data_IF_142193327423
#
_entry.id   IF_142193327423
#
_cell.length_a   1.000
_cell.length_b   1.000
_cell.length_c   1.000
_cell.angle_alpha   90.00
_cell.angle_beta   90.00
_cell.angle_gamma   90.00
#
_symmetry.space_group_name_H-M   'P 1'
#
loop_
_entity.id
_entity.type
_entity.pdbx_description
1 polymer ?
#
# COMPACT_ATOMS: atom_id res chain seq x y z
N UNK A 1 101.88 38.69 -30.46
CA UNK A 1 100.84 39.52 -29.36
C UNK A 1 99.20 38.92 -29.37
N UNK A 2 98.62 38.88 -28.53
CA UNK A 2 97.35 38.63 -28.73
C UNK A 2 96.56 39.15 -29.39
N UNK A 3 95.52 38.68 -30.22
CA UNK A 3 94.78 39.47 -31.22
C UNK A 3 93.79 40.61 -30.33
N UNK A 4 93.45 40.54 -28.93
CA UNK A 4 92.81 40.87 -28.68
C UNK A 4 92.97 41.61 -27.52
N UNK A 5 92.53 42.67 -26.75
CA UNK A 5 93.49 43.56 -25.51
C UNK A 5 92.34 42.37 -24.27
N UNK A 6 92.92 42.90 -22.78
CA UNK A 6 92.17 42.43 -21.68
C UNK A 6 91.29 42.62 -21.42
N UNK A 7 91.08 43.96 -21.36
CA UNK A 7 89.81 44.71 -21.80
C UNK A 7 88.59 44.26 -22.54
N UNK A 8 88.98 44.17 -23.91
CA UNK A 8 87.87 43.52 -25.24
C UNK A 8 87.91 42.16 -24.42
N UNK A 9 88.66 41.45 -23.66
CA UNK A 9 87.59 40.09 -23.21
C UNK A 9 87.21 39.61 -22.12
N UNK A 10 86.92 40.52 -21.44
CA UNK A 10 86.28 41.10 -20.04
C UNK A 10 85.15 41.71 -20.68
N UNK A 11 84.87 42.95 -21.24
CA UNK A 11 83.64 42.99 -21.51
C UNK A 11 82.91 41.88 -22.75
N UNK A 12 83.72 41.48 -23.81
CA UNK A 12 82.75 40.25 -23.87
C UNK A 12 82.18 39.86 -23.16
N UNK A 13 82.64 38.60 -22.14
CA UNK A 13 82.77 38.15 -21.04
C UNK A 13 81.37 38.66 -20.27
N UNK A 14 81.23 40.05 -19.71
CA UNK A 14 80.41 40.89 -19.87
C UNK A 14 79.03 41.16 -20.15
N UNK A 15 78.74 41.32 -21.53
CA UNK A 15 78.22 41.39 -22.36
C UNK A 15 77.16 40.00 -22.33
N UNK A 16 78.09 38.58 -22.30
CA UNK A 16 77.16 37.57 -22.15
C UNK A 16 76.90 37.64 -20.92
N UNK A 17 77.46 37.23 -19.67
CA UNK A 17 76.91 37.10 -18.79
C UNK A 17 75.71 37.70 -18.14
N UNK A 18 76.16 39.52 -18.62
CA UNK A 18 74.70 40.01 -18.08
C UNK A 18 73.32 40.16 -19.05
N UNK A 19 73.70 39.48 -19.93
CA UNK A 19 72.47 39.35 -20.65
C UNK A 19 71.92 37.50 -20.59
N UNK A 20 70.37 37.51 -19.95
CA UNK A 20 70.47 36.08 -19.77
C UNK A 20 70.09 35.35 -20.82
N UNK A 21 69.21 36.17 -21.76
CA UNK A 21 68.35 35.70 -23.34
C UNK A 21 70.21 35.59 -24.16
N UNK A 22 71.08 36.01 -23.99
CA UNK A 22 71.78 35.19 -25.03
C UNK A 22 72.57 34.31 -24.61
N UNK A 23 72.50 33.62 -25.77
CA UNK A 23 73.25 32.51 -26.04
C UNK A 23 74.91 32.68 -26.41
N UNK A 24 75.82 31.83 -26.40
CA UNK A 24 77.40 32.00 -26.53
C UNK A 24 77.91 31.97 -27.69
N UNK A 25 76.73 31.27 -28.44
CA UNK A 25 76.67 31.37 -30.14
C UNK A 25 76.42 33.08 -30.76
N UNK A 26 75.02 33.53 -29.83
CA UNK A 26 74.58 34.86 -30.46
C UNK A 26 75.73 36.17 -29.92
N UNK A 27 75.57 35.45 -28.82
CA UNK A 27 77.53 36.80 -28.03
C UNK A 27 78.46 36.59 -29.17
N UNK A 28 79.10 35.40 -29.76
CA UNK A 28 80.06 35.13 -30.41
C UNK A 28 79.92 36.02 -31.85
N UNK A 29 78.40 36.30 -32.43
CA UNK A 29 78.31 36.17 -34.05
C UNK A 29 77.83 38.19 -33.78
N UNK A 30 77.03 38.63 -32.74
CA UNK A 30 77.25 40.16 -32.45
C UNK A 30 78.94 40.52 -31.62
N UNK A 31 79.83 40.06 -31.15
CA UNK A 31 80.72 40.62 -31.11
C UNK A 31 81.87 40.43 -32.61
N UNK A 32 81.69 39.66 -33.49
CA UNK A 32 82.24 39.43 -34.12
C UNK A 32 83.45 38.67 -34.11
N UNK A 33 83.64 37.53 -33.01
CA UNK A 33 84.54 36.66 -32.22
C UNK A 33 84.51 35.40 -32.56
N UNK A 34 85.44 34.18 -32.72
CA UNK A 34 85.38 32.79 -32.65
C UNK A 34 84.46 32.69 -31.47
N UNK A 35 83.53 32.25 -31.80
CA UNK A 35 82.61 31.09 -30.34
C UNK A 35 84.14 30.82 -29.39
N UNK A 36 85.09 29.54 -29.91
CA UNK A 36 85.65 29.06 -29.27
C UNK A 36 86.67 29.58 -28.35
N UNK A 37 86.51 31.27 -28.48
CA UNK A 37 87.72 31.89 -28.35
C UNK A 37 86.65 32.55 -26.75
N UNK A 38 85.45 32.85 -27.23
CA UNK A 38 84.77 33.54 -25.80
C UNK A 38 84.41 32.82 -25.05
N UNK A 39 84.06 31.24 -25.29
CA UNK A 39 84.18 29.85 -24.45
C UNK A 39 85.13 30.03 -23.36
N UNK A 40 86.76 30.13 -24.10
CA UNK A 40 87.57 29.91 -23.44
C UNK A 40 87.62 31.26 -22.27
N UNK A 41 87.27 32.86 -22.89
CA UNK A 41 87.29 34.03 -22.21
C UNK A 41 86.20 33.88 -20.73
N UNK A 42 84.99 33.13 -20.75
CA UNK A 42 83.66 32.86 -20.28
C UNK A 42 84.15 32.10 -19.31
N UNK A 43 85.12 30.69 -19.61
CA UNK A 43 85.83 30.02 -18.43
C UNK A 43 86.61 30.69 -17.56
N UNK A 44 87.61 31.69 -18.01
CA UNK A 44 88.68 32.24 -17.66
C UNK A 44 88.58 33.27 -16.87
N UNK A 45 86.99 34.50 -17.34
CA UNK A 45 86.88 35.57 -16.32
C UNK A 45 85.49 35.59 -16.25
N UNK A 46 84.51 34.42 -16.40
CA UNK A 46 82.70 34.30 -16.24
C UNK A 46 82.69 34.07 -14.91
N UNK A 47 81.54 34.84 -14.02
CA UNK A 47 81.10 34.67 -13.08
C UNK A 47 80.19 33.33 -12.47
N UNK A 48 79.71 32.54 -13.54
CA UNK A 48 79.11 31.08 -13.44
C UNK A 48 77.31 31.44 -13.91
N UNK A 49 77.32 32.46 -14.88
CA UNK A 49 75.90 32.46 -15.10
C UNK A 49 74.97 31.50 -15.55
N UNK A 50 75.67 30.51 -16.38
CA UNK A 50 75.06 29.24 -16.23
C UNK A 50 74.82 28.37 -14.56
N UNK A 51 75.72 28.45 -13.72
CA UNK A 51 75.48 27.87 -12.56
C UNK A 51 74.17 28.59 -12.00
N UNK A 52 74.19 30.17 -12.10
CA UNK A 52 72.92 30.82 -11.36
C UNK A 52 71.87 30.50 -12.21
N UNK A 53 71.65 30.14 -13.39
CA UNK A 53 70.36 30.14 -14.70
C UNK A 53 69.71 28.56 -14.01
N UNK A 54 70.83 27.55 -13.55
CA UNK A 54 70.66 26.30 -13.72
C UNK A 54 69.97 26.19 -11.94
N UNK A 55 70.58 27.03 -11.13
CA UNK A 55 70.24 27.08 -9.75
C UNK A 55 68.63 27.58 -9.80
N UNK A 56 68.52 28.41 -10.65
CA UNK A 56 66.89 29.02 -10.50
C UNK A 56 66.34 28.38 -11.51
N UNK A 57 66.51 27.65 -12.25
CA UNK A 57 65.75 26.45 -12.66
C UNK A 57 65.68 25.11 -12.28
N UNK A 58 66.49 24.82 -11.28
CA UNK A 58 66.53 23.74 -10.22
C UNK A 58 65.50 24.04 -8.96
N UNK A 59 65.30 25.34 -8.37
CA UNK A 59 64.86 25.95 -7.47
C UNK A 59 63.30 26.49 -8.20
N UNK A 60 62.69 26.44 -9.26
CA UNK A 60 61.71 26.21 -10.20
C UNK A 60 61.17 25.42 -10.08
N UNK A 61 61.92 24.47 -10.38
CA UNK A 61 61.56 22.98 -10.69
C UNK A 61 61.15 21.98 -9.14
N UNK A 62 61.63 22.54 -8.16
CA UNK A 62 61.84 22.09 -6.91
C UNK A 62 60.45 23.03 -6.49
N UNK A 63 60.04 23.75 -6.56
CA UNK A 63 58.98 24.49 -6.09
C UNK A 63 57.54 23.93 -6.47
N UNK A 64 57.90 23.56 -7.95
CA UNK A 64 56.57 22.66 -9.00
C UNK A 64 56.20 21.16 -8.02
N UNK A 65 57.24 20.60 -7.74
CA UNK A 65 57.17 19.25 -7.24
C UNK A 65 56.33 19.57 -5.78
N UNK A 66 57.10 20.37 -4.90
CA UNK A 66 56.65 20.29 -4.05
C UNK A 66 54.95 21.12 -4.11
N UNK A 67 54.59 21.72 -4.88
CA UNK A 67 53.42 22.19 -5.15
C UNK A 67 52.29 21.22 -5.29
N UNK A 68 53.16 20.16 -6.07
CA UNK A 68 52.49 18.56 -6.74
C UNK A 68 52.34 17.49 -5.93
N UNK A 69 53.10 17.50 -5.33
CA UNK A 69 53.36 16.47 -3.83
C UNK A 69 52.14 16.85 -3.10
N UNK A 70 51.86 18.10 -2.35
CA UNK A 70 50.82 18.77 -1.60
C UNK A 70 49.87 18.79 -1.86
N UNK A 71 49.51 18.89 -3.54
CA UNK A 71 48.10 18.28 -4.09
C UNK A 71 47.59 17.09 -3.97
N UNK A 72 48.73 16.09 -4.39
CA UNK A 72 48.53 14.73 -4.51
C UNK A 72 48.45 14.42 -3.08
N UNK A 73 49.05 14.81 -2.22
CA UNK A 73 48.95 14.33 -0.46
C UNK A 73 47.04 14.73 -0.28
N UNK A 74 46.89 15.82 -0.46
CA UNK A 74 45.22 16.64 -0.39
C UNK A 74 44.21 15.31 -1.22
N UNK A 75 44.91 15.03 -2.71
CA UNK A 75 43.84 13.99 -2.95
C UNK A 75 43.79 12.97 -2.64
N UNK A 76 44.96 12.08 -1.87
CA UNK A 76 45.18 11.25 -1.72
C UNK A 76 44.12 11.03 -0.19
N UNK A 77 44.33 12.08 0.72
CA UNK A 77 43.65 12.23 2.11
C UNK A 77 42.03 12.26 1.77
N UNK A 78 41.61 12.66 0.59
CA UNK A 78 40.09 12.61 0.19
C UNK A 78 39.62 11.21 -0.39
N UNK A 79 40.63 11.03 -1.42
CA UNK A 79 40.35 9.04 -1.55
C UNK A 79 40.04 8.47 -0.33
N UNK A 80 41.01 8.58 0.54
CA UNK A 80 40.95 7.89 2.07
C UNK A 80 39.74 8.00 2.58
N UNK A 81 39.20 8.93 2.96
CA UNK A 81 38.01 9.45 3.39
C UNK A 81 36.97 9.04 2.48
N UNK A 82 36.75 9.00 1.38
CA UNK A 82 36.07 8.32 0.25
C UNK A 82 35.79 6.58 0.75
N UNK A 83 36.68 6.32 0.86
CA UNK A 83 36.62 4.91 1.13
C UNK A 83 36.45 4.00 2.29
N UNK A 84 36.65 4.89 3.11
CA UNK A 84 36.42 4.64 4.56
C UNK A 84 34.62 4.85 4.79
N UNK A 85 34.30 5.91 4.60
CA UNK A 85 32.89 6.25 4.30
C UNK A 85 32.15 5.33 3.30
N UNK A 86 32.74 4.69 2.25
CA UNK A 86 32.02 3.58 1.35
C UNK A 86 32.46 2.16 2.07
N UNK A 87 33.00 1.84 2.84
CA UNK A 87 33.46 0.67 3.74
C UNK A 87 32.29 0.78 4.66
N UNK A 88 32.19 1.65 5.22
CA UNK A 88 31.08 1.74 6.59
C UNK A 88 30.09 1.38 6.39
N UNK A 89 29.78 2.10 5.28
CA UNK A 89 28.10 2.21 4.34
C UNK A 89 28.00 0.73 3.86
N UNK A 90 29.01 0.00 3.28
CA UNK A 90 28.68 -1.19 2.84
C UNK A 90 28.23 -2.04 3.99
N UNK A 91 28.95 -2.08 5.63
CA UNK A 91 28.46 -2.89 6.61
C UNK A 91 27.19 -2.70 6.94
N UNK A 92 27.55 -1.20 7.05
CA UNK A 92 25.30 -0.55 7.70
C UNK A 92 24.65 -1.28 6.84
N UNK A 93 24.46 -1.38 5.14
CA UNK A 93 23.41 -1.17 4.56
C UNK A 93 22.81 -3.09 4.55
N UNK A 94 24.32 -4.05 4.56
CA UNK A 94 23.75 -5.07 4.44
C UNK A 94 23.26 -5.45 3.17
N UNK A 95 22.21 -6.14 3.25
CA UNK A 95 21.01 -6.85 2.39
C UNK A 95 19.77 -5.62 2.17
N UNK A 96 19.83 -4.42 3.13
CA UNK A 96 18.62 -3.44 2.74
C UNK A 96 19.27 -2.33 2.95
N UNK A 97 19.21 -1.47 1.18
CA UNK A 97 19.81 -0.14 0.85
C UNK A 97 18.74 0.42 0.62
N UNK A 98 17.90 0.58 1.07
CA UNK A 98 16.88 1.99 1.19
C UNK A 98 17.41 3.63 1.10
N UNK A 99 17.01 4.80 0.76
CA UNK A 99 17.09 6.18 0.74
C UNK A 99 17.10 6.43 2.55
N UNK A 100 16.06 6.02 3.06
CA UNK A 100 16.07 5.98 4.42
C UNK A 100 16.89 5.67 5.09
N UNK A 101 17.59 3.91 4.97
CA UNK A 101 19.08 3.28 5.55
C UNK A 101 20.00 4.47 5.34
N UNK A 102 19.74 5.11 4.05
CA UNK A 102 21.36 6.19 3.62
C UNK A 102 21.19 7.31 4.62
N UNK A 103 20.33 7.76 4.64
CA UNK A 103 19.88 9.18 5.23
C UNK A 103 20.33 8.74 7.46
N UNK A 104 19.75 7.45 7.82
CA UNK A 104 20.14 6.90 9.37
C UNK A 104 21.52 7.11 8.86
N UNK A 105 22.19 6.05 8.22
CA UNK A 105 23.69 6.12 7.68
C UNK A 105 24.44 7.68 8.22
N UNK A 106 24.02 8.57 7.16
CA UNK A 106 24.63 10.08 7.44
C UNK A 106 24.33 10.83 8.78
N UNK A 107 23.31 10.47 9.30
CA UNK A 107 22.74 11.03 10.90
C UNK A 107 23.54 10.76 12.09
N UNK A 108 23.92 9.36 12.12
CA UNK A 108 24.55 8.16 12.82
C UNK A 108 26.08 8.86 12.80
N UNK A 109 26.64 8.87 11.72
CA UNK A 109 28.26 9.63 11.79
C UNK A 109 28.70 10.53 11.17
N UNK A 110 27.74 11.80 11.50
CA UNK A 110 27.94 13.20 11.15
C UNK A 110 28.75 13.68 12.07
N UNK A 111 29.04 13.34 13.30
CA UNK A 111 30.41 13.52 14.46
C UNK A 111 31.48 13.60 13.75
N UNK A 112 31.88 12.23 12.30
CA UNK A 112 33.40 11.36 12.09
C UNK A 112 33.14 12.23 10.33
N UNK A 113 32.01 11.98 10.13
CA UNK A 113 32.65 12.75 8.72
C UNK A 113 31.31 14.47 8.56
N UNK A 114 31.95 15.28 7.52
CA UNK A 114 31.13 15.81 7.06
C UNK A 114 29.82 15.58 6.24
N UNK A 115 28.59 16.52 6.72
CA UNK A 115 27.21 15.70 5.93
C UNK A 115 27.79 15.79 4.49
N UNK A 116 28.04 16.69 3.83
CA UNK A 116 28.29 17.27 2.64
C UNK A 116 29.21 16.08 1.92
N UNK A 117 30.17 15.66 2.17
CA UNK A 117 31.12 14.18 1.74
C UNK A 117 30.52 13.40 1.70
N UNK A 118 29.49 12.52 2.93
CA UNK A 118 28.89 11.40 2.83
C UNK A 118 27.64 11.55 1.81
N UNK A 119 26.62 12.52 1.46
CA UNK A 119 25.86 13.13 0.57
C UNK A 119 26.77 12.68 -0.63
N UNK A 120 27.92 13.34 -1.03
CA UNK A 120 28.52 13.41 -2.13
C UNK A 120 28.75 11.62 -2.39
N UNK A 121 29.77 11.04 -1.56
CA UNK A 121 30.01 10.07 -1.80
C UNK A 121 28.72 9.01 -2.04
N UNK A 122 27.97 8.80 -1.51
CA UNK A 122 26.29 8.01 -1.23
C UNK A 122 25.57 8.87 -2.30
N UNK A 123 26.03 9.66 -2.88
CA UNK A 123 25.10 9.80 -4.51
C UNK A 123 23.52 10.63 -3.97
N UNK A 124 23.49 11.14 -2.36
CA UNK A 124 22.41 11.42 -1.54
C UNK A 124 22.49 12.85 -2.05
N UNK A 125 20.97 13.39 -2.33
CA UNK A 125 20.48 15.18 -2.17
C UNK A 125 20.56 15.38 -0.48
N UNK A 126 21.61 16.64 -0.32
CA UNK A 126 21.81 17.03 0.86
C UNK A 126 19.91 17.61 1.46
N UNK A 127 20.05 18.60 0.58
CA UNK A 127 18.67 19.22 0.90
C UNK A 127 17.64 17.92 1.52
N UNK A 128 17.80 17.25 0.44
CA UNK A 128 16.53 15.66 1.19
C UNK A 128 16.95 15.44 2.31
N UNK A 129 18.21 15.02 2.54
CA UNK A 129 18.69 14.80 4.09
C UNK A 129 17.97 15.65 5.05
N UNK A 130 18.62 16.89 5.00
CA UNK A 130 18.11 18.06 5.95
C UNK A 130 16.65 17.56 6.04
N UNK A 131 15.58 17.88 5.16
CA UNK A 131 14.23 18.02 5.27
C UNK A 131 13.48 16.50 6.12
N UNK A 132 14.64 14.78 5.71
CA UNK A 132 14.58 14.30 6.66
C UNK A 132 14.68 14.12 7.83
N UNK A 133 15.58 15.29 7.98
CA UNK A 133 16.36 15.14 9.51
C UNK A 133 15.41 16.08 10.12
N UNK A 134 14.71 17.36 9.58
CA UNK A 134 13.70 18.06 10.50
C UNK A 134 12.27 17.86 10.52
N UNK A 135 12.11 16.77 9.53
CA UNK A 135 10.65 15.78 9.95
C UNK A 135 10.89 14.88 10.79
N UNK A 136 11.70 14.90 11.47
CA UNK A 136 11.88 13.36 12.30
C UNK A 136 10.58 13.19 13.25
N UNK A 137 10.41 14.37 13.98
CA UNK A 137 9.13 14.88 14.99
C UNK A 137 7.89 13.96 14.28
N UNK A 138 7.49 14.83 13.26
CA UNK A 138 6.10 14.59 12.86
C UNK A 138 6.27 12.99 12.13
N UNK A 139 7.60 12.11 11.89
CA UNK A 139 7.60 10.99 11.27
C UNK A 139 7.23 9.80 12.58
N UNK A 140 7.70 10.19 13.78
CA UNK A 140 7.48 9.79 15.10
C UNK A 140 6.49 9.83 15.73
N UNK A 141 5.77 11.11 16.04
CA UNK A 141 3.98 10.99 15.63
C UNK A 141 3.15 10.09 15.36
N UNK A 142 3.76 10.48 13.69
CA UNK A 142 3.20 9.59 12.72
C UNK A 142 2.64 8.10 12.86
N UNK A 143 4.12 7.45 13.24
CA UNK A 143 4.19 6.05 13.47
C UNK A 143 3.35 5.76 15.01
N UNK A 144 3.58 6.77 15.90
CA UNK A 144 2.62 6.42 16.77
C UNK A 144 1.41 6.73 16.85
N UNK A 145 0.82 7.59 16.47
CA UNK A 145 -0.70 7.50 16.01
C UNK A 145 -1.19 6.50 15.37
N UNK A 146 0.00 6.26 14.38
CA UNK A 146 -0.57 4.73 13.11
C UNK A 146 -0.40 3.52 14.53
N UNK A 147 0.40 3.49 15.36
CA UNK A 147 -0.03 2.29 15.87
C UNK A 147 -0.86 1.88 16.72
N UNK A 148 -1.31 3.39 17.36
CA UNK A 148 -2.68 3.07 17.94
C UNK A 148 -3.68 2.85 17.35
N UNK A 149 -3.88 3.36 16.02
CA UNK A 149 -5.00 3.04 15.36
C UNK A 149 -4.58 1.73 15.04
N UNK A 150 -3.66 0.95 14.80
CA UNK A 150 -3.35 -0.64 14.61
C UNK A 150 -3.76 -1.34 15.72
N UNK A 151 -3.54 -1.18 17.13
CA UNK A 151 -3.98 -1.68 18.18
C UNK A 151 -6.01 -1.74 17.79
N UNK A 152 -6.48 -0.51 17.55
CA UNK A 152 -7.69 -0.67 17.43
C UNK A 152 -8.05 -1.35 16.17
N UNK A 153 -7.77 -1.47 15.28
CA UNK A 153 -7.92 -2.18 13.97
C UNK A 153 -7.95 -3.89 14.28
N UNK A 154 -6.76 -4.65 15.11
CA UNK A 154 -6.59 -5.67 14.96
C UNK A 154 -7.51 -5.64 16.61
N UNK A 155 -7.98 -5.13 17.33
CA UNK A 155 -9.60 -5.30 17.98
C UNK A 155 -10.45 -5.93 17.32
N UNK A 156 -10.74 -4.64 16.46
CA UNK A 156 -12.12 -4.64 15.48
C UNK A 156 -12.02 -6.13 14.61
N UNK A 157 -10.74 -6.47 14.34
CA UNK A 157 -10.61 -7.21 13.12
C UNK A 157 -10.67 -8.80 13.85
N UNK A 158 -10.04 -8.75 15.07
CA UNK A 158 -10.37 -10.29 15.93
C UNK A 158 -11.88 -10.59 16.58
N UNK A 159 -13.04 -9.29 16.91
CA UNK A 159 -14.07 -9.26 17.32
C UNK A 159 -14.93 -10.07 16.23
N UNK A 160 -14.49 -9.70 14.77
CA UNK A 160 -15.19 -9.34 13.70
C UNK A 160 -14.83 -11.04 12.86
N UNK A 161 -14.23 -11.78 13.68
CA UNK A 161 -13.11 -13.04 13.72
C UNK A 161 -12.51 -13.38 12.12
N UNK A 162 -12.19 -12.08 12.03
CA UNK A 162 -10.78 -11.74 10.10
C UNK A 162 -12.29 -11.76 9.11
N UNK A 163 -13.10 -11.38 9.26
CA UNK A 163 -13.76 -11.20 8.25
C UNK A 163 -14.35 -10.11 7.57
N UNK A 164 -13.93 -8.62 8.41
CA UNK A 164 -13.45 -7.44 7.94
C UNK A 164 -12.61 -7.07 7.07
N UNK A 165 -13.00 -5.99 6.12
CA UNK A 165 -11.64 -5.89 5.26
C UNK A 165 -11.67 -4.44 5.81
N UNK A 166 -10.65 -3.43 4.73
CA UNK A 166 -10.01 -2.16 5.36
C UNK A 166 -11.79 -1.18 5.52
N UNK A 167 -12.56 -1.60 4.61
CA UNK A 167 -13.72 -0.42 4.13
C UNK A 167 -14.53 -0.40 5.54
N UNK A 168 -14.58 -1.69 6.32
CA UNK A 168 -15.96 -2.09 6.65
C UNK A 168 -15.30 -1.92 8.25
N UNK A 169 -13.89 -2.26 8.79
CA UNK A 169 -12.78 -1.40 9.56
C UNK A 169 -13.08 -0.03 9.82
N UNK A 170 -12.61 0.56 8.93
CA UNK A 170 -12.72 2.03 8.80
C UNK A 170 -14.15 2.89 9.16
N UNK A 171 -15.19 1.70 8.68
CA UNK A 171 -16.52 2.70 9.37
C UNK A 171 -16.75 1.88 10.55
N UNK A 172 -16.31 0.88 11.71
CA UNK A 172 -16.38 1.18 12.64
C UNK A 172 -15.12 2.02 13.57
N UNK A 173 -14.12 2.58 12.96
CA UNK A 173 -13.35 3.43 13.32
C UNK A 173 -14.28 4.71 13.39
N UNK A 174 -14.96 4.94 12.68
CA UNK A 174 -15.87 6.39 12.29
C UNK A 174 -16.81 6.58 13.65
N UNK A 175 -17.04 5.47 13.49
CA UNK A 175 -18.36 5.12 15.20
C UNK A 175 -17.62 5.00 16.25
N UNK A 176 -16.71 4.91 16.78
CA UNK A 176 -15.58 5.33 17.76
C UNK A 176 -15.50 6.52 17.68
N UNK A 177 -16.14 7.09 18.98
CA UNK A 177 -15.70 8.54 19.25
C UNK A 177 -14.68 9.22 19.77
N UNK A 178 -13.67 8.02 20.17
CA UNK A 178 -12.06 7.98 20.64
C UNK A 178 -11.08 8.21 19.57
N UNK A 179 -12.33 8.25 18.12
CA UNK A 179 -11.01 8.47 17.38
C UNK A 179 -11.54 9.48 16.05
N UNK A 180 -10.69 10.40 15.56
CA UNK A 180 -10.86 10.85 14.18
C UNK A 180 -11.02 10.35 13.46
N UNK A 181 -12.02 9.90 12.09
CA UNK A 181 -12.15 9.57 11.05
C UNK A 181 -11.04 8.92 10.05
N UNK A 182 -10.92 8.05 9.86
CA UNK A 182 -9.73 7.35 9.22
C UNK A 182 -10.51 6.83 7.96
N UNK A 183 -9.78 7.10 6.98
CA UNK A 183 -9.87 7.05 5.76
C UNK A 183 -9.30 5.63 5.43
N UNK A 184 -10.17 4.31 4.94
CA UNK A 184 -10.04 3.59 4.69
C UNK A 184 -8.51 2.96 4.03
N UNK A 185 -8.17 4.06 3.03
CA UNK A 185 -6.88 3.53 2.48
C UNK A 185 -5.97 3.29 3.64
N UNK A 186 -5.73 4.67 4.29
CA UNK A 186 -4.52 4.05 5.47
C UNK A 186 -4.85 3.29 6.54
N UNK A 187 -6.12 2.33 7.05
CA UNK A 187 -6.47 1.30 7.29
C UNK A 187 -6.00 0.42 6.53
N UNK A 188 -6.39 0.36 5.28
CA UNK A 188 -5.78 -0.97 4.20
C UNK A 188 -4.11 -0.90 4.81
N UNK A 189 -3.66 0.12 4.81
CA UNK A 189 -1.94 0.13 4.69
C UNK A 189 -1.42 -0.30 6.09
N UNK A 190 -1.97 -0.26 7.24
CA UNK A 190 -1.98 0.00 8.58
C UNK A 190 -2.10 -1.73 8.16
N UNK A 191 -3.18 -2.37 7.95
CA UNK A 191 -3.58 -3.75 7.78
C UNK A 191 -2.16 -4.53 7.11
N UNK A 192 -2.30 -4.19 5.83
CA UNK A 192 -0.94 -5.05 5.29
C UNK A 192 0.28 -4.93 5.95
N UNK A 193 0.71 -3.56 6.99
CA UNK A 193 1.87 -4.14 7.55
C UNK A 193 1.51 -4.66 8.94
N UNK A 194 0.94 -5.38 9.64
CA UNK A 194 0.76 -6.15 10.21
C UNK A 194 -0.56 -7.49 9.58
N UNK A 195 0.00 -7.97 8.15
CA UNK A 195 -0.31 -9.11 8.26
C UNK A 195 -1.80 -9.65 7.66
N UNK A 196 -2.53 -8.45 8.04
CA UNK A 196 -4.30 -8.69 8.46
C UNK A 196 -4.40 -8.76 7.01
N UNK A 197 -5.67 -9.38 6.79
CA UNK A 197 -6.41 -9.55 5.62
C UNK A 197 -7.69 -10.35 5.40
N UNK A 198 -8.94 -9.45 5.30
CA UNK A 198 -9.80 -9.91 5.45
C UNK A 198 -10.30 -11.05 4.80
N UNK A 199 -10.81 -11.65 5.07
CA UNK A 199 -11.59 -13.74 4.63
C UNK A 199 -12.34 -13.12 3.66
N UNK A 200 -12.07 -13.81 2.01
CA UNK A 200 -12.52 -13.52 1.00
C UNK A 200 -12.22 -14.98 0.15
N UNK A 201 -13.08 -15.75 -0.16
CA UNK A 201 -13.17 -16.96 -0.70
C UNK A 201 -13.50 -16.32 -2.04
N UNK A 202 -12.92 -16.21 -3.07
CA UNK A 202 -13.38 -16.50 -4.35
C UNK A 202 -13.59 -17.45 -5.01
N UNK A 203 -14.91 -18.25 -5.33
CA UNK A 203 -15.07 -19.34 -5.82
C UNK A 203 -16.03 -18.73 -7.24
N UNK A 204 -15.47 -19.79 -8.60
CA UNK A 204 -16.51 -19.55 -9.52
C UNK A 204 -17.30 -20.41 -9.74
N UNK A 205 -18.69 -19.98 -9.40
CA UNK A 205 -19.48 -20.90 -9.65
C UNK A 205 -20.00 -21.01 -10.76
N UNK A 206 -20.18 -22.67 -11.38
CA UNK A 206 -20.91 -22.45 -12.48
C UNK A 206 -22.51 -22.72 -12.75
N UNK A 207 -23.12 -21.84 -12.94
CA UNK A 207 -24.82 -21.90 -12.46
C UNK A 207 -25.30 -22.84 -13.29
N UNK A 208 -26.09 -23.89 -12.96
CA UNK A 208 -26.94 -25.25 -13.93
C UNK A 208 -27.59 -24.93 -14.90
N UNK A 209 -27.81 -24.82 -16.41
CA UNK A 209 -28.70 -24.30 -17.05
C UNK A 209 -29.77 -25.61 -17.05
N UNK A 210 -31.22 -25.09 -15.89
CA UNK A 210 -32.25 -25.56 -16.43
C UNK A 210 -33.21 -25.34 -17.26
N UNK A 211 -33.91 -26.17 -18.34
CA UNK A 211 -34.82 -26.17 -18.72
C UNK A 211 -35.76 -24.85 -18.73
N UNK A 212 -36.26 -24.53 -19.91
CA UNK A 212 -37.55 -23.33 -19.69
C UNK A 212 -38.70 -24.15 -19.27
N UNK A 213 -39.64 -23.86 -18.47
CA UNK A 213 -40.78 -24.32 -18.20
C UNK A 213 -42.01 -22.94 -18.00
N UNK A 214 -43.06 -23.06 -17.95
CA UNK A 214 -44.38 -22.60 -17.87
C UNK A 214 -44.56 -21.36 -16.81
N UNK A 215 -44.27 -20.54 -16.24
CA UNK A 215 -44.84 -19.41 -15.46
C UNK A 215 -46.16 -19.60 -14.68
N UNK A 216 -45.85 -20.36 -13.52
CA UNK A 216 -46.67 -20.48 -12.64
C UNK A 216 -47.68 -18.68 -12.03
N UNK A 217 -46.47 -17.96 -11.39
CA UNK A 217 -46.90 -16.62 -11.00
C UNK A 217 -46.59 -15.65 -11.52
N UNK A 218 -46.91 -14.35 -11.43
CA UNK A 218 -46.58 -13.46 -12.48
C UNK A 218 -45.15 -12.99 -11.87
N UNK A 219 -43.87 -12.20 -13.12
CA UNK A 219 -43.01 -11.55 -12.00
C UNK A 219 -43.58 -10.31 -11.97
N UNK A 220 -44.13 -9.78 -10.49
CA UNK A 220 -44.22 -8.65 -10.16
C UNK A 220 -42.86 -7.66 -9.92
N UNK A 221 -41.43 -7.86 -9.87
CA UNK A 221 -40.37 -6.83 -9.74
C UNK A 221 -39.68 -6.98 -10.85
N UNK A 222 -39.36 -7.54 -12.18
CA UNK A 222 -39.09 -7.60 -12.76
C UNK A 222 -37.28 -7.20 -12.53
N UNK A 223 -37.00 -7.79 -12.12
CA UNK A 223 -35.71 -8.13 -11.15
C UNK A 223 -35.12 -6.57 -10.53
N UNK A 224 -35.61 -5.76 -10.11
CA UNK A 224 -35.86 -4.81 -9.02
C UNK A 224 -35.76 -5.43 -7.73
N UNK A 225 -34.67 -5.50 -7.00
CA UNK A 225 -34.36 -6.03 -6.16
C UNK A 225 -34.05 -4.65 -5.23
N UNK A 226 -35.00 -3.70 -5.25
CA UNK A 226 -34.80 -2.96 -4.34
C UNK A 226 -36.27 -2.28 -3.86
N UNK A 227 -36.30 -1.84 -3.01
CA UNK A 227 -37.28 -1.02 -2.26
C UNK A 227 -37.73 0.31 -1.96
N UNK A 228 -38.62 1.55 -1.90
CA UNK A 228 -38.60 2.90 -1.28
C UNK A 228 -38.50 2.82 0.57
N UNK A 229 -38.83 1.97 0.52
CA UNK A 229 -39.36 1.56 1.91
C UNK A 229 -39.65 -0.16 2.47
N UNK A 230 -39.20 0.03 3.85
CA UNK A 230 -39.53 -1.47 4.53
C UNK A 230 -40.52 -2.18 4.30
N UNK A 231 -40.97 -3.47 4.37
CA UNK A 231 -42.08 -4.25 3.86
C UNK A 231 -42.72 -3.99 2.46
N UNK A 232 -42.31 -3.65 1.76
CA UNK A 232 -42.82 -4.10 0.35
C UNK A 232 -42.22 -5.06 -0.80
N UNK A 233 -41.44 -5.03 -0.54
CA UNK A 233 -40.78 -6.56 -1.71
C UNK A 233 -40.00 -7.31 -0.24
N UNK A 234 -40.22 -8.08 -0.66
CA UNK A 234 -39.16 -9.62 0.42
C UNK A 234 -38.97 -10.86 -1.17
N UNK A 235 -37.66 -10.96 -0.91
CA UNK A 235 -37.22 -12.33 -1.46
C UNK A 235 -36.86 -13.37 -0.74
N UNK A 236 -37.39 -14.63 -1.31
CA UNK A 236 -36.79 -15.83 -0.16
C UNK A 236 -36.03 -17.25 -1.18
N UNK A 237 -35.26 -17.75 -0.25
CA UNK A 237 -34.92 -18.82 -1.29
C UNK A 237 -34.45 -19.97 0.11
N UNK A 238 -34.45 -21.28 -0.28
CA UNK A 238 -33.87 -21.87 0.46
C UNK A 238 -32.61 -22.62 -0.09
N UNK A 239 -31.72 -22.73 1.19
CA UNK A 239 -30.60 -23.42 1.02
C UNK A 239 -30.11 -24.30 1.57
N UNK A 240 -29.74 -25.29 1.67
CA UNK A 240 -29.11 -26.50 1.79
C UNK A 240 -27.36 -26.56 2.73
N UNK A 241 -27.68 -26.75 3.79
CA UNK A 241 -26.19 -26.63 4.48
C UNK A 241 -25.89 -28.27 5.17
N UNK A 242 -24.69 -28.80 4.75
CA UNK A 242 -24.47 -30.08 4.44
C UNK A 242 -23.49 -30.09 5.88
N UNK A 243 -24.26 -31.40 6.53
CA UNK A 243 -23.48 -32.00 7.73
C UNK A 243 -22.85 -32.78 7.49
N UNK A 244 -22.00 -33.78 8.43
CA UNK A 244 -20.91 -34.89 8.93
C UNK A 244 -22.32 -36.23 8.53
N UNK A 245 -21.78 -36.65 8.01
CA UNK A 245 -22.87 -38.12 8.02
C UNK A 245 -23.76 -38.11 6.82
N UNK A 246 -23.57 -37.11 6.02
CA UNK A 246 -24.49 -36.90 4.89
C UNK A 246 -26.31 -36.28 4.70
N UNK A 247 -26.01 -35.81 5.92
CA UNK A 247 -27.42 -35.16 6.48
C UNK A 247 -26.77 -34.23 6.12
N UNK A 248 -28.53 -33.12 5.44
CA UNK A 248 -28.24 -32.06 5.16
C UNK A 248 -29.30 -31.51 6.12
N UNK A 249 -29.01 -30.04 6.26
CA UNK A 249 -29.98 -28.69 6.89
C UNK A 249 -30.34 -27.99 6.41
N UNK A 250 -31.47 -27.69 6.02
CA UNK A 250 -32.56 -26.79 4.93
C UNK A 250 -32.63 -24.91 5.38
N UNK A 251 -32.19 -24.21 5.49
CA UNK A 251 -32.50 -22.93 5.75
C UNK A 251 -33.21 -21.90 4.70
N UNK A 252 -34.27 -21.80 4.88
CA UNK A 252 -35.12 -20.50 4.19
C UNK A 252 -35.29 -19.28 4.95
N UNK A 253 -35.28 -18.45 3.88
CA UNK A 253 -35.11 -17.21 4.26
C UNK A 253 -35.83 -16.49 3.78
N UNK A 254 -36.06 -14.80 4.35
CA UNK A 254 -37.10 -14.02 3.71
C UNK A 254 -36.63 -12.66 4.36
N UNK A 255 -35.65 -11.63 2.53
CA UNK A 255 -35.02 -10.78 2.83
C UNK A 255 -35.80 -9.51 2.38
N UNK A 256 -36.19 -8.61 3.52
CA UNK A 256 -36.42 -7.27 2.89
C UNK A 256 -35.21 -6.62 2.06
N UNK A 257 -35.66 -6.35 0.95
CA UNK A 257 -34.93 -6.11 -0.37
C UNK A 257 -34.95 -4.05 -0.47
N UNK A 258 -34.97 -3.69 0.96
CA UNK A 258 -34.88 -2.10 1.14
C UNK A 258 -33.50 -2.31 1.67
N UNK A 259 -33.85 -3.15 2.98
CA UNK A 259 -32.95 -2.89 4.26
C UNK A 259 -31.73 -3.76 4.21
N UNK A 260 -32.18 -4.61 3.73
CA UNK A 260 -31.33 -6.40 3.31
C UNK A 260 -31.36 -7.03 4.31
N UNK A 261 -32.60 -6.43 5.54
CA UNK A 261 -33.06 -7.48 6.62
C UNK A 261 -33.30 -8.62 6.48
N UNK A 262 -32.64 -9.64 7.50
CA UNK A 262 -33.22 -11.06 7.08
C UNK A 262 -34.94 -10.85 8.21
N UNK A 263 -35.48 -10.71 7.92
CA UNK A 263 -37.21 -10.43 8.21
C UNK A 263 -37.46 -11.66 9.10
N UNK A 264 -37.20 -12.82 8.24
CA UNK A 264 -37.82 -14.12 8.74
C UNK A 264 -36.90 -15.31 8.52
N UNK A 265 -36.48 -16.28 9.26
CA UNK A 265 -35.95 -17.76 8.88
C UNK A 265 -36.41 -18.84 9.43
N UNK A 266 -36.38 -19.97 8.70
CA UNK A 266 -36.69 -21.58 9.39
C UNK A 266 -35.47 -22.31 8.34
N UNK A 267 -34.77 -23.11 9.92
CA UNK A 267 -33.86 -24.12 10.18
C UNK A 267 -34.59 -25.79 10.29
N UNK A 268 -34.79 -26.63 9.27
CA UNK A 268 -35.24 -27.90 9.82
C UNK A 268 -34.40 -28.68 8.83
N UNK A 269 -34.41 -30.68 9.04
CA UNK A 269 -33.79 -31.58 8.57
C UNK A 269 -34.22 -31.83 6.94
N UNK A 270 -35.27 -30.99 6.70
CA UNK A 270 -36.31 -31.31 5.43
C UNK A 270 -36.69 -30.08 4.75
N UNK A 271 -36.81 -30.54 3.34
CA UNK A 271 -37.54 -29.93 2.30
C UNK A 271 -38.69 -29.13 2.21
N UNK A 272 -39.69 -29.39 3.50
CA UNK A 272 -40.70 -29.55 3.26
C UNK A 272 -41.80 -28.15 2.84
N UNK A 273 -42.90 -28.11 2.85
CA UNK A 273 -44.07 -26.39 2.20
C UNK A 273 -43.28 -25.94 3.83
N UNK A 274 -43.86 -26.86 5.04
CA UNK A 274 -43.55 -26.67 6.06
C UNK A 274 -42.59 -25.34 6.42
N UNK A 275 -41.52 -25.31 5.89
CA UNK A 275 -40.39 -25.00 6.33
C UNK A 275 -40.26 -23.37 5.63
N UNK A 276 -40.95 -22.89 4.24
CA UNK A 276 -41.33 -21.96 3.77
C UNK A 276 -42.21 -21.15 4.58
N UNK A 277 -42.94 -21.91 5.46
CA UNK A 277 -44.44 -21.23 6.08
C UNK A 277 -44.02 -21.12 7.20
N UNK A 278 -42.67 -21.34 7.96
CA UNK A 278 -42.08 -21.01 9.15
C UNK A 278 -41.77 -20.29 9.55
N UNK A 279 -40.97 -19.95 7.97
CA UNK A 279 -39.66 -18.72 7.59
C UNK A 279 -40.57 -17.36 7.30
N UNK A 280 -41.75 -17.28 6.71
CA UNK A 280 -42.72 -16.30 6.68
C UNK A 280 -43.33 -16.11 8.02
N UNK A 281 -43.75 -16.95 8.47
CA UNK A 281 -44.21 -16.61 9.95
C UNK A 281 -43.69 -16.16 10.90
N UNK A 282 -41.96 -16.41 10.71
CA UNK A 282 -40.90 -15.57 11.73
C UNK A 282 -41.34 -13.98 11.24
N UNK A 283 -40.80 -13.75 9.78
CA UNK A 283 -41.16 -12.56 9.43
C UNK A 283 -42.52 -11.72 9.42
N UNK A 284 -43.46 -12.46 9.88
CA UNK A 284 -44.76 -11.77 9.95
C UNK A 284 -44.38 -11.70 11.56
N UNK A 285 -43.90 -12.12 12.00
CA UNK A 285 -44.02 -12.04 13.93
C UNK A 285 -42.89 -10.95 14.23
N UNK A 286 -41.78 -11.02 13.47
CA UNK A 286 -41.05 -9.77 13.58
C UNK A 286 -41.19 -8.49 12.82
N UNK A 287 -42.34 -8.28 12.15
CA UNK A 287 -42.92 -7.01 11.25
C UNK A 287 -43.95 -6.71 11.72
N UNK A 288 -44.76 -7.54 12.41
CA UNK A 288 -46.23 -7.37 12.55
C UNK A 288 -47.26 -7.41 11.86
N UNK A 289 -46.74 -7.14 10.67
CA UNK A 289 -47.86 -7.24 9.48
C UNK A 289 -46.83 -7.51 8.14
N UNK A 290 -47.58 -8.33 7.20
CA UNK A 290 -46.90 -8.30 5.83
C UNK A 290 -47.70 -7.95 4.90
N UNK A 291 -49.18 -7.45 5.16
CA UNK A 291 -50.02 -7.52 4.57
C UNK A 291 -49.54 -5.86 2.89
N UNK A 292 -50.22 -6.67 1.93
CA UNK A 292 -49.30 -5.86 0.45
C UNK A 292 -48.41 -6.35 0.27
N UNK A 293 -47.24 -6.57 0.98
CA UNK A 293 -46.69 -7.12 0.61
C UNK A 293 -46.02 -7.92 -0.88
N UNK A 294 -44.78 -7.61 -1.37
CA UNK A 294 -44.59 -8.74 -2.21
C UNK A 294 -43.64 -10.14 -1.75
N UNK A 295 -43.90 -11.20 -1.98
CA UNK A 295 -42.76 -12.45 -1.84
C UNK A 295 -41.89 -12.70 -3.24
N UNK A 296 -41.10 -12.84 -3.42
CA UNK A 296 -40.16 -12.92 -4.85
C UNK A 296 -39.31 -13.93 -4.73
N UNK A 297 -40.04 -15.23 -5.20
CA UNK A 297 -39.00 -16.38 -5.30
C UNK A 297 -38.43 -17.18 -6.64
N UNK A 298 -37.52 -17.95 -6.46
CA UNK A 298 -38.00 -18.76 -7.42
C UNK A 298 -38.94 -19.65 -8.08
N UNK A 299 -39.09 -20.61 -8.54
CA UNK A 299 -40.22 -21.48 -9.24
C UNK A 299 -39.72 -23.23 -8.56
N UNK A 300 -39.01 -23.35 -7.24
CA UNK A 300 -39.14 -24.41 -6.21
C UNK A 300 -40.29 -24.56 -5.76
N UNK A 301 -40.37 -25.89 -5.87
CA UNK A 301 -42.61 -27.14 -5.80
C UNK A 301 -42.62 -26.26 -4.47
N UNK A 302 -41.56 -25.89 -3.58
CA UNK A 302 -42.10 -25.58 -2.32
C UNK A 302 -43.16 -24.12 -2.35
N UNK A 303 -42.50 -23.27 -2.90
CA UNK A 303 -43.24 -22.08 -3.21
C UNK A 303 -44.21 -22.10 -4.37
N UNK A 304 -44.28 -22.81 -5.17
CA UNK A 304 -45.60 -23.22 -5.79
C UNK A 304 -46.52 -24.06 -5.40
N UNK A 305 -46.79 -24.81 -4.11
CA UNK A 305 -47.59 -25.42 -3.74
C UNK A 305 -48.72 -24.79 -3.42
N UNK A 306 -49.80 -25.36 -3.61
CA UNK A 306 -51.31 -24.90 -2.80
C UNK A 306 -51.47 -24.11 -1.27
N UNK A 307 -50.44 -25.00 -0.77
CA UNK A 307 -50.47 -24.51 0.98
C UNK A 307 -49.97 -23.37 1.18
N UNK A 308 -48.33 -23.37 0.39
CA UNK A 308 -48.09 -21.53 0.90
C UNK A 308 -48.63 -20.92 -0.05
N UNK A 309 -49.23 -20.85 -1.07
CA UNK A 309 -50.14 -19.89 -2.25
C UNK A 309 -50.91 -19.33 -1.00
N UNK A 310 -52.10 -20.48 -0.01
CA UNK A 310 -53.18 -19.93 0.88
C UNK A 310 -52.35 -19.39 2.18
N UNK A 311 -51.27 -19.87 2.01
CA UNK A 311 -50.51 -19.48 3.72
C UNK A 311 -50.71 -17.74 3.63
N UNK A 312 -49.76 -17.40 2.01
CA UNK A 312 -49.43 -15.95 1.35
C UNK A 312 -50.55 -15.17 1.67
N UNK A 313 -51.67 -15.57 1.03
CA UNK A 313 -53.11 -15.14 0.90
C UNK A 313 -53.66 -14.60 2.09
N UNK A 314 -53.15 -15.66 3.15
CA UNK A 314 -54.03 -14.78 4.27
C UNK A 314 -53.33 -14.28 5.39
N UNK A 315 -51.58 -13.81 4.66
CA UNK A 315 -51.14 -12.52 5.06
C UNK A 315 -51.45 -11.66 4.58
N UNK A 316 -52.42 -11.25 3.38
CA UNK A 316 -52.09 -10.43 2.67
C UNK A 316 -51.09 -10.29 1.43
N UNK A 317 -49.96 -11.60 1.61
CA UNK A 317 -48.84 -11.31 0.90
C UNK A 317 -49.42 -11.76 -1.00
N UNK A 318 -48.90 -11.15 -1.81
CA UNK A 318 -48.50 -11.10 -3.02
C UNK A 318 -47.59 -12.17 -3.53
N UNK A 319 -47.59 -13.05 -4.12
CA UNK A 319 -46.69 -13.78 -4.49
C UNK A 319 -45.96 -13.55 -6.17
N UNK A 320 -44.80 -13.18 -5.84
CA UNK A 320 -44.00 -13.23 -7.21
C UNK A 320 -42.78 -14.21 -7.68
N UNK A 321 -42.28 -14.57 -8.84
CA UNK A 321 -41.90 -15.42 -9.44
C UNK A 321 -40.70 -15.30 -10.62
N UNK A 322 -39.53 -15.07 -10.47
CA UNK A 322 -38.83 -14.73 -11.26
C UNK A 322 -38.91 -15.70 -12.79
N UNK A 323 -38.10 -15.25 -14.23
CA UNK A 323 -38.02 -16.34 -14.91
C UNK A 323 -37.69 -17.72 -14.82
N UNK A 324 -38.26 -18.66 -15.53
CA UNK A 324 -37.73 -20.11 -15.39
C UNK A 324 -36.31 -20.00 -16.16
N UNK A 325 -35.50 -20.37 -15.47
CA UNK A 325 -33.94 -20.90 -15.60
C UNK A 325 -32.83 -19.76 -15.70
N UNK A 326 -32.89 -18.64 -15.30
CA UNK A 326 -32.04 -17.35 -14.79
C UNK A 326 -31.61 -17.42 -13.77
N UNK A 327 -30.65 -17.63 -13.33
CA UNK A 327 -30.32 -17.38 -11.54
C UNK A 327 -30.19 -16.08 -11.31
N UNK A 328 -30.45 -14.52 -12.55
CA UNK A 328 -30.20 -13.13 -12.00
C UNK A 328 -31.63 -13.36 -11.37
N UNK A 329 -32.60 -13.89 -11.58
CA UNK A 329 -33.97 -13.44 -10.80
C UNK A 329 -34.16 -13.51 -9.36
N UNK A 330 -33.17 -14.47 -8.59
CA UNK A 330 -33.52 -14.30 -7.02
C UNK A 330 -31.80 -13.65 -6.73
N UNK A 331 -30.89 -13.30 -7.40
CA UNK A 331 -29.25 -13.07 -7.24
C UNK A 331 -29.19 -12.28 -5.79
N UNK A 332 -30.19 -11.75 -5.04
CA UNK A 332 -30.22 -10.97 -3.99
C UNK A 332 -30.30 -12.27 -2.65
N UNK A 333 -31.38 -13.02 -2.52
CA UNK A 333 -30.97 -14.21 -1.68
C UNK A 333 -29.83 -15.38 -1.72
N UNK A 334 -29.58 -15.50 -3.34
CA UNK A 334 -28.61 -16.40 -3.63
C UNK A 334 -27.14 -15.38 -2.77
N UNK A 335 -27.16 -14.47 -3.17
CA UNK A 335 -25.53 -13.73 -2.53
C UNK A 335 -25.87 -14.00 -1.17
N UNK A 336 -27.18 -13.26 -0.32
CA UNK A 336 -26.90 -14.08 0.82
C UNK A 336 -26.38 -15.27 1.33
N UNK A 337 -27.18 -16.48 0.98
CA UNK A 337 -26.79 -17.57 1.19
C UNK A 337 -25.34 -17.99 0.77
N UNK A 338 -24.63 -18.08 -0.38
CA UNK A 338 -23.21 -17.42 -0.47
C UNK A 338 -22.88 -16.81 0.74
N UNK A 339 -23.26 -16.06 0.87
CA UNK A 339 -22.11 -15.02 2.31
C UNK A 339 -22.54 -15.60 3.54
N UNK A 340 -23.50 -16.28 3.94
CA UNK A 340 -23.86 -17.19 5.05
C UNK A 340 -22.87 -18.30 5.39
N UNK A 341 -23.24 -19.14 3.86
CA UNK A 341 -21.99 -20.37 4.25
C UNK A 341 -20.47 -19.97 3.78
N UNK A 342 -20.18 -18.83 3.34
CA UNK A 342 -18.83 -18.13 3.50
C UNK A 342 -17.92 -17.81 4.67
N UNK A 343 -18.99 -17.36 5.61
CA UNK A 343 -18.62 -16.75 7.06
C UNK A 343 -18.55 -17.86 8.06
N UNK A 344 -19.84 -18.54 7.75
CA UNK A 344 -19.66 -19.57 8.67
C UNK A 344 -19.12 -20.91 8.76
N UNK A 345 -18.89 -21.13 7.38
CA UNK A 345 -17.78 -22.35 7.02
C UNK A 345 -16.56 -22.22 7.10
N UNK A 346 -16.69 -20.82 6.55
CA UNK A 346 -14.92 -20.38 6.07
C UNK A 346 -14.67 -21.38 5.51
N UNK A 347 -13.40 -22.38 6.16
CA UNK A 347 -12.93 -23.61 5.32
C UNK A 347 -13.19 -24.38 5.24
N UNK A 348 -14.08 -24.94 6.10
CA UNK A 348 -14.89 -26.13 6.33
C UNK A 348 -15.77 -26.20 5.12
N UNK A 349 -16.15 -27.50 4.74
CA UNK A 349 -16.85 -28.37 3.45
C UNK A 349 -18.46 -28.40 4.30
N UNK A 350 -18.24 -28.71 5.44
CA UNK A 350 -19.78 -29.05 6.01
C UNK A 350 -19.65 -28.55 7.82
N UNK A 351 -20.69 -29.16 8.47
CA UNK A 351 -21.02 -28.52 9.68
C UNK A 351 -20.81 -30.04 10.32
N UNK A 352 -20.57 -29.95 11.75
CA UNK A 352 -20.08 -31.09 12.65
C UNK A 352 -20.87 -31.85 12.95
N UNK A 353 -22.54 -31.62 13.10
CA UNK A 353 -23.76 -31.79 13.23
C UNK A 353 -24.87 -30.91 13.01
N UNK A 354 -26.12 -31.45 12.79
CA UNK A 354 -27.25 -30.75 13.14
C UNK A 354 -27.24 -29.84 14.16
N UNK A 355 -26.62 -30.20 15.08
CA UNK A 355 -26.85 -29.40 16.56
C UNK A 355 -26.02 -27.72 16.43
N UNK A 356 -24.45 -28.21 15.66
CA UNK A 356 -23.58 -26.37 15.37
C UNK A 356 -24.04 -26.12 14.62
N UNK A 357 -24.55 -26.88 13.22
CA UNK A 357 -25.31 -26.18 12.30
C UNK A 357 -26.22 -25.31 12.70
N UNK A 358 -27.07 -25.51 13.50
CA UNK A 358 -28.37 -24.76 14.44
C UNK A 358 -27.40 -23.38 14.94
N UNK A 359 -26.67 -24.07 15.66
CA UNK A 359 -26.64 -22.86 16.69
C UNK A 359 -25.20 -21.99 16.41
N UNK A 360 -24.54 -22.28 14.70
CA UNK A 360 -23.65 -21.24 14.63
C UNK A 360 -24.57 -20.51 13.39
N UNK A 361 -25.76 -21.23 12.70
CA UNK A 361 -26.22 -20.20 11.96
C UNK A 361 -27.38 -19.20 12.78
N UNK A 362 -28.03 -19.52 13.63
CA UNK A 362 -29.00 -18.58 14.80
C UNK A 362 -27.60 -17.35 15.62
N UNK A 363 -26.86 -17.86 15.57
CA UNK A 363 -25.52 -16.49 15.78
C UNK A 363 -25.41 -16.27 14.48
N UNK A 364 -24.93 -16.25 13.55
CA UNK A 364 -24.60 -15.63 12.24
C UNK A 364 -26.10 -15.17 11.79
N UNK A 365 -27.45 -15.28 12.16
CA UNK A 365 -28.16 -14.35 11.86
C UNK A 365 -28.44 -13.68 12.18
N UNK A 366 -28.64 -13.56 14.12
CA UNK A 366 -28.35 -12.30 14.79
C UNK A 366 -27.50 -11.45 14.52
N UNK A 367 -26.48 -11.49 14.18
CA UNK A 367 -25.28 -10.68 14.16
C UNK A 367 -25.45 -10.47 12.29
N UNK A 368 -25.79 -10.64 11.66
CA UNK A 368 -26.21 -10.32 10.41
C UNK A 368 -27.09 -9.06 10.91
N UNK A 369 -28.18 -8.79 10.98
CA UNK A 369 -29.08 -7.83 11.11
C UNK A 369 -28.64 -7.03 12.47
N UNK A 370 -27.69 -7.17 13.40
CA UNK A 370 -27.49 -6.29 14.50
C UNK A 370 -26.30 -5.91 14.55
N UNK A 371 -25.20 -6.34 13.50
CA UNK A 371 -23.90 -6.15 13.79
C UNK A 371 -23.27 -5.88 12.51
N UNK A 372 -23.53 -6.73 11.46
CA UNK A 372 -22.47 -6.84 10.78
C UNK A 372 -23.10 -6.05 9.37
N UNK A 373 -21.45 -5.44 9.13
CA UNK A 373 -22.04 -4.27 8.01
C UNK A 373 -22.28 -4.41 6.93
N UNK A 374 -23.17 -4.11 6.11
CA UNK A 374 -23.31 -4.41 4.77
C UNK A 374 -23.10 -3.04 4.20
N UNK A 375 -23.17 -3.08 2.68
CA UNK A 375 -22.07 -2.17 1.54
C UNK A 375 -23.34 -1.50 1.34
N UNK A 376 -24.50 -2.19 1.44
CA UNK A 376 -25.86 -1.55 0.42
C UNK A 376 -26.59 -0.80 1.57
N UNK A 377 -25.78 -0.81 3.00
CA UNK A 377 -26.73 -0.24 4.11
C UNK A 377 -25.44 0.80 4.53
N UNK A 378 -24.84 1.39 3.56
CA UNK A 378 -23.95 2.73 4.07
C UNK A 378 -22.80 1.88 4.92
N UNK A 379 -22.54 0.86 5.02
CA UNK A 379 -21.44 -0.18 6.02
C UNK A 379 -22.51 0.50 7.28
N UNK A 380 -23.53 0.53 7.87
CA UNK A 380 -23.75 0.16 8.84
C UNK A 380 -24.70 -1.34 8.62
N UNK A 381 -25.30 -1.69 9.91
CA UNK A 381 -25.88 -3.09 9.92
C UNK A 381 -27.36 -2.63 9.50
N UNK A 382 -27.97 -3.90 9.16
CA UNK A 382 -30.08 -3.86 8.92
C UNK A 382 -30.56 -2.98 9.39
N UNK A 383 -30.62 -3.77 10.78
CA UNK A 383 -31.50 -2.90 12.39
C UNK A 383 -30.84 -1.45 12.19
N UNK A 384 -29.60 -1.28 12.22
CA UNK A 384 -29.20 1.03 12.16
C UNK A 384 -29.64 1.30 11.01
N UNK A 385 -29.83 0.78 9.54
CA UNK A 385 -30.03 1.52 8.21
C UNK A 385 -31.66 1.81 8.89
N UNK A 386 -32.55 0.61 9.36
CA UNK A 386 -33.93 0.55 9.35
C UNK A 386 -34.17 2.15 9.91
N UNK A 387 -33.62 1.87 11.38
CA UNK A 387 -34.33 2.86 12.51
C UNK A 387 -33.77 4.10 11.79
N UNK A 388 -32.19 4.39 11.22
CA UNK A 388 -31.69 5.83 10.85
C UNK A 388 -32.95 6.24 9.70
N UNK A 389 -33.11 5.38 8.74
CA UNK A 389 -34.13 5.89 7.70
C UNK A 389 -35.54 5.75 7.92
N UNK A 390 -36.43 5.11 9.07
CA UNK A 390 -37.50 5.20 9.74
C UNK A 390 -37.39 6.64 10.37
N UNK A 391 -36.31 7.24 11.19
CA UNK A 391 -36.40 8.54 11.52
C UNK A 391 -36.39 9.63 10.92
N UNK A 392 -36.19 9.43 9.70
CA UNK A 392 -35.88 10.65 8.48
C UNK A 392 -37.41 10.69 7.62
N UNK A 393 -37.77 9.31 7.51
CA UNK A 393 -39.56 9.15 6.89
C UNK A 393 -40.30 9.99 7.95
N UNK A 394 -40.23 9.88 9.36
CA UNK A 394 -40.99 10.50 10.28
C UNK A 394 -41.06 11.88 9.86
N UNK A 395 -39.66 12.32 10.36
CA UNK A 395 -39.72 13.78 10.23
C UNK A 395 -39.63 14.91 9.03
N UNK A 396 -40.00 14.14 7.50
CA UNK A 396 -40.63 14.68 6.62
C UNK A 396 -41.48 14.48 6.38
N UNK A 397 -42.89 13.97 7.06
CA UNK A 397 -44.02 13.75 6.68
C UNK A 397 -44.86 15.11 8.16
#
# INVERSE_FOLDING_TARGET
>A
MSRYSEQFKRDAVALYENNEDLSLNSASAELGINRASLHSWVKKYGTGKRARIKAVHDKAQAANDSARIRQLEKENAKLREERDILRKAAKYFGRRDSLVIRFQFVDDHRTEYSVKRMCHVLKLNRSSFYKWVSTRKKRRLKIYSDGLIGARIKTIFDDEHGLYGAKRIAASLKEDLAYTPVNHKKVARIMKSMGLQGFSKRRRCITTRRKPGHRVMPDLIGRTFTADRPNRVYVGDITYLPCKGGKNMYLATVIDTYSRKLAGYALADHMRVSLVIDALAHAHGVRGSLDGAIFHSDHGSVYTSQTFRNYCSSLGVRQSMGAVGTSADNALAESFNATLKREVLRDRKVFDNPISCRQEVFRWCMRYNTRRRHSWCNLVAPDVFETKTSAILTTAA
#
